data_IF_421389426699
#
_entry.id   IF_421389426699
#
_cell.length_a   1.000
_cell.length_b   1.000
_cell.length_c   1.000
_cell.angle_alpha   90.00
_cell.angle_beta   90.00
_cell.angle_gamma   90.00
#
_symmetry.space_group_name_H-M   'P 1'
#
loop_
_entity.id
_entity.type
_entity.pdbx_description
1 polymer ?
#
# COMPACT_ATOMS: atom_id res chain seq x y z
N UNK A 1 -14.87 -74.28 29.57
CA UNK A 1 -15.29 -72.77 28.29
C UNK A 1 -14.03 -71.68 28.54
N UNK A 2 -13.25 -71.84 27.71
CA UNK A 2 -11.86 -71.19 27.95
C UNK A 2 -12.36 -69.84 27.15
N UNK A 3 -12.38 -68.77 27.57
CA UNK A 3 -12.82 -67.25 27.15
C UNK A 3 -11.16 -66.89 26.63
N UNK A 4 -11.49 -66.93 25.26
CA UNK A 4 -10.26 -66.01 24.60
C UNK A 4 -9.94 -64.72 24.49
N UNK A 5 -9.04 -63.99 25.52
CA UNK A 5 -8.61 -62.54 25.03
C UNK A 5 -8.06 -62.23 24.00
N UNK A 6 -8.70 -61.33 23.42
CA UNK A 6 -8.09 -60.64 22.45
C UNK A 6 -7.51 -59.09 22.48
N UNK A 7 -6.21 -59.09 22.69
CA UNK A 7 -5.72 -57.97 22.67
C UNK A 7 -5.24 -57.34 21.98
N UNK A 8 -6.11 -56.46 21.82
CA UNK A 8 -5.74 -55.04 20.46
C UNK A 8 -4.70 -54.18 20.89
N UNK A 9 -3.48 -54.41 20.27
CA UNK A 9 -2.28 -53.86 20.44
C UNK A 9 -2.56 -52.35 18.96
N UNK A 10 -3.16 -51.07 19.54
CA UNK A 10 -3.01 -49.86 19.05
C UNK A 10 -1.44 -48.99 18.60
N UNK A 11 -1.29 -49.26 17.64
CA UNK A 11 0.40 -48.85 17.42
C UNK A 11 -0.07 -47.44 17.28
N UNK A 12 0.20 -46.45 17.69
CA UNK A 12 0.26 -45.18 17.95
C UNK A 12 1.33 -44.57 16.73
N UNK A 13 0.86 -44.30 15.24
CA UNK A 13 1.99 -43.92 14.50
C UNK A 13 2.13 -42.10 15.47
N UNK A 14 3.15 -42.02 16.20
CA UNK A 14 3.73 -40.31 16.16
C UNK A 14 4.49 -40.21 15.00
N UNK A 15 3.71 -39.37 14.27
CA UNK A 15 4.48 -38.41 12.90
C UNK A 15 4.82 -37.10 14.05
N UNK A 16 6.44 -37.43 13.94
CA UNK A 16 7.07 -36.27 14.53
C UNK A 16 7.52 -35.21 13.39
N UNK A 17 6.52 -34.16 13.71
CA UNK A 17 6.74 -32.99 13.18
C UNK A 17 7.98 -32.98 13.16
N UNK A 18 9.22 -32.67 11.97
CA UNK A 18 10.08 -32.02 12.03
C UNK A 18 10.01 -30.14 12.77
N UNK A 19 9.98 -29.87 13.74
CA UNK A 19 10.35 -28.88 14.12
C UNK A 19 11.55 -28.28 14.37
N UNK A 20 11.84 -27.89 13.17
CA UNK A 20 12.99 -27.15 13.15
C UNK A 20 12.93 -26.19 13.75
N UNK A 21 14.22 -25.91 14.56
CA UNK A 21 13.97 -24.08 15.74
C UNK A 21 13.38 -22.71 14.78
N UNK A 22 12.63 -22.37 14.40
CA UNK A 22 12.44 -21.22 13.70
C UNK A 22 13.20 -20.43 13.97
N UNK A 23 14.55 -19.83 13.43
CA UNK A 23 15.54 -18.87 13.48
C UNK A 23 14.65 -17.91 14.40
N UNK A 24 15.66 -16.84 15.65
CA UNK A 24 14.74 -15.86 15.88
C UNK A 24 14.33 -14.80 14.80
N UNK A 25 13.40 -13.92 15.65
CA UNK A 25 13.07 -12.54 14.61
C UNK A 25 14.42 -11.85 14.84
N UNK A 26 14.63 -11.02 14.13
CA UNK A 26 16.13 -10.03 13.81
C UNK A 26 15.54 -9.29 15.23
N UNK A 27 16.70 -9.05 16.24
CA UNK A 27 17.03 -8.24 17.62
C UNK A 27 16.43 -6.95 17.46
N UNK A 28 16.83 -5.98 16.31
CA UNK A 28 16.59 -4.75 15.77
C UNK A 28 15.74 -4.50 15.24
N UNK A 29 14.21 -5.57 14.83
CA UNK A 29 13.31 -5.50 14.45
C UNK A 29 12.05 -5.89 16.09
N UNK A 30 12.81 -6.48 16.93
CA UNK A 30 12.22 -6.31 18.11
C UNK A 30 12.82 -4.97 18.96
N UNK A 31 13.56 -4.74 18.99
CA UNK A 31 13.93 -3.30 19.47
C UNK A 31 12.90 -2.18 19.10
N UNK A 32 12.89 -2.33 17.79
CA UNK A 32 12.27 -1.45 16.87
C UNK A 32 10.72 -0.94 17.15
N UNK A 33 10.16 -2.36 17.59
CA UNK A 33 8.70 -2.38 18.14
C UNK A 33 8.48 -2.11 19.06
N UNK A 34 9.47 -2.56 20.26
CA UNK A 34 9.60 -2.12 21.34
C UNK A 34 9.07 -0.64 21.54
N UNK A 35 10.31 0.37 21.22
CA UNK A 35 10.60 1.76 20.91
C UNK A 35 9.24 2.21 20.04
N UNK A 36 8.25 1.52 19.64
CA UNK A 36 7.29 1.99 18.81
C UNK A 36 6.32 2.84 20.09
N UNK A 37 5.56 2.31 20.69
CA UNK A 37 4.82 3.31 21.91
C UNK A 37 5.38 4.37 22.37
N UNK A 38 6.65 4.79 22.91
CA UNK A 38 7.34 5.71 22.46
C UNK A 38 7.07 7.00 21.77
N UNK A 39 7.72 6.46 20.72
CA UNK A 39 7.54 7.36 19.28
C UNK A 39 5.89 7.29 18.86
N UNK A 40 4.93 6.33 19.15
CA UNK A 40 3.59 7.02 19.25
C UNK A 40 3.13 7.99 20.24
N UNK A 41 3.44 8.05 21.21
CA UNK A 41 3.29 8.90 22.25
C UNK A 41 3.80 10.72 21.81
N UNK A 42 5.01 10.85 21.53
CA UNK A 42 5.89 11.78 21.12
C UNK A 42 5.37 12.48 20.17
N UNK A 43 4.88 11.74 18.97
CA UNK A 43 4.13 12.27 17.81
C UNK A 43 2.78 12.34 18.02
N UNK A 44 2.49 12.34 19.33
CA UNK A 44 0.76 12.41 19.71
C UNK A 44 0.16 11.89 18.75
N UNK A 45 0.30 10.43 18.27
CA UNK A 45 -0.28 9.48 17.27
C UNK A 45 -1.51 8.73 17.89
N UNK A 46 -3.05 9.05 18.11
CA UNK A 46 -4.08 8.82 19.02
C UNK A 46 -3.57 7.01 18.64
N UNK A 47 -3.77 6.07 17.41
CA UNK A 47 -3.98 4.90 17.58
C UNK A 47 -2.83 4.74 16.01
N UNK A 48 -1.82 4.26 16.16
CA UNK A 48 -1.76 3.01 15.13
C UNK A 48 -1.68 1.32 15.30
N UNK A 49 -1.55 1.11 14.10
CA UNK A 49 -1.62 -0.39 13.63
C UNK A 49 -0.41 -0.58 13.14
N UNK A 50 0.02 -1.82 13.27
CA UNK A 50 1.34 -2.62 12.64
C UNK A 50 1.21 -4.08 12.05
N UNK A 51 2.10 -4.51 11.17
CA UNK A 51 2.02 -5.55 10.95
C UNK A 51 3.82 -5.77 10.38
N UNK A 52 4.59 -6.60 11.12
CA UNK A 52 5.79 -7.28 10.34
C UNK A 52 5.56 -8.72 10.00
N UNK A 53 6.28 -8.86 9.05
CA UNK A 53 6.45 -10.62 8.52
C UNK A 53 7.81 -10.43 8.30
N UNK A 54 8.52 -12.02 8.18
CA UNK A 54 9.58 -12.38 8.04
C UNK A 54 9.44 -13.84 7.69
N UNK A 55 10.42 -14.52 7.44
CA UNK A 55 10.31 -16.01 7.26
C UNK A 55 10.23 -16.55 8.21
N UNK A 56 10.64 -15.64 9.48
CA UNK A 56 10.39 -16.64 11.17
C UNK A 56 8.95 -16.50 11.38
N UNK A 57 8.00 -15.80 10.86
CA UNK A 57 6.64 -15.16 11.09
C UNK A 57 6.23 -13.92 11.05
N UNK A 58 4.56 -13.66 11.74
CA UNK A 58 4.03 -12.15 11.84
C UNK A 58 4.92 -11.96 13.12
N UNK A 59 4.53 -10.22 13.30
CA UNK A 59 4.24 -9.80 14.32
C UNK A 59 3.24 -8.45 14.03
N UNK A 60 2.84 -8.59 14.73
CA UNK A 60 1.16 -7.28 14.48
C UNK A 60 1.15 -6.65 15.65
N UNK A 61 -0.01 -5.61 16.03
CA UNK A 61 -0.18 -5.05 17.17
C UNK A 61 -1.11 -3.60 16.81
N UNK A 62 -1.37 -3.32 17.98
CA UNK A 62 -1.83 -2.18 17.96
C UNK A 62 -1.33 -1.45 19.33
N UNK A 63 -1.03 -0.02 18.64
CA UNK A 63 -0.70 0.88 19.93
C UNK A 63 -1.56 2.11 20.29
N UNK A 64 -1.72 2.47 21.10
CA UNK A 64 -2.66 3.26 21.80
C UNK A 64 -1.92 4.94 22.37
N UNK A 65 -1.86 5.84 22.22
CA UNK A 65 -1.37 6.87 23.01
C UNK A 65 -1.56 6.68 24.65
N UNK A 66 -0.79 7.13 25.29
CA UNK A 66 -1.94 7.28 26.55
C UNK A 66 -2.23 8.49 27.10
N UNK A 67 -2.22 9.44 26.02
CA UNK A 67 -3.03 10.80 25.58
C UNK A 67 -4.53 10.24 25.74
N UNK A 68 -5.64 10.73 26.37
CA UNK A 68 -7.18 9.87 26.77
C UNK A 68 -7.55 11.31 25.60
N UNK A 69 -7.19 12.51 25.64
CA UNK A 69 -8.08 13.94 25.25
C UNK A 69 -8.55 13.41 23.62
N UNK A 70 -8.19 12.54 23.47
CA UNK A 70 -8.73 11.95 21.71
C UNK A 70 -10.09 11.46 21.83
N UNK A 71 -10.95 11.85 21.29
CA UNK A 71 -12.43 11.39 21.30
C UNK A 71 -12.51 10.53 20.33
N UNK A 72 -12.06 9.34 20.41
CA UNK A 72 -12.33 8.08 19.33
C UNK A 72 -13.79 6.98 19.93
N UNK A 73 -15.05 7.31 19.20
CA UNK A 73 -16.22 6.94 19.77
C UNK A 73 -16.19 5.61 19.01
N UNK A 74 -15.49 5.07 18.10
CA UNK A 74 -15.43 3.65 17.71
C UNK A 74 -14.34 2.66 18.65
N UNK A 75 -14.73 1.19 18.91
CA UNK A 75 -14.12 0.51 19.64
C UNK A 75 -12.54 0.47 19.18
N UNK A 76 -11.57 0.47 19.94
CA UNK A 76 -10.43 0.39 19.25
C UNK A 76 -9.85 -1.02 19.26
N UNK A 77 -9.59 -1.68 18.28
CA UNK A 77 -9.21 -3.23 18.63
C UNK A 77 -8.15 -3.79 17.25
N UNK A 78 -7.90 -5.08 17.16
CA UNK A 78 -6.83 -5.43 15.77
C UNK A 78 -7.75 -5.04 14.93
N UNK A 79 -9.57 -5.28 14.68
CA UNK A 79 -10.08 -5.51 13.68
C UNK A 79 -10.21 -4.11 13.18
N UNK A 80 -9.96 -2.51 13.69
CA UNK A 80 -9.90 -1.83 13.51
C UNK A 80 -9.65 -0.86 12.26
N UNK A 81 -10.26 -0.51 11.28
CA UNK A 81 -10.47 -0.23 9.76
C UNK A 81 -9.49 1.16 10.13
N UNK A 82 -8.41 1.62 9.03
CA UNK A 82 -8.19 2.97 8.65
C UNK A 82 -8.22 3.20 7.31
N UNK A 83 -8.09 4.54 7.05
CA UNK A 83 -7.95 4.55 5.76
C UNK A 83 -6.28 4.19 5.38
N UNK A 84 -5.98 3.69 4.21
CA UNK A 84 -4.51 3.63 3.68
C UNK A 84 -4.34 4.54 2.84
N UNK A 85 -5.08 5.41 2.03
CA UNK A 85 -5.23 6.70 1.62
C UNK A 85 -4.24 5.63 0.15
N UNK A 86 -3.17 6.59 -0.05
CA UNK A 86 -2.34 6.08 -1.58
C UNK A 86 -1.82 4.59 -1.43
N UNK A 87 -1.86 3.89 -0.48
CA UNK A 87 -1.71 2.60 -0.51
C UNK A 87 -2.62 1.69 -1.57
N UNK A 88 -3.56 2.46 -1.73
CA UNK A 88 -4.42 2.14 -2.73
C UNK A 88 -4.15 1.76 -4.04
N UNK A 89 -2.53 2.54 -4.36
CA UNK A 89 -2.13 2.54 -5.89
C UNK A 89 -1.58 1.08 -6.33
N UNK A 90 -0.52 0.60 -4.84
CA UNK A 90 -0.15 -0.63 -5.33
C UNK A 90 -0.95 -2.07 -5.64
N UNK A 91 -2.21 -2.12 -4.91
CA UNK A 91 -3.13 -3.07 -5.04
C UNK A 91 -3.69 -2.75 -6.24
N UNK A 92 -3.69 -1.73 -6.85
CA UNK A 92 -4.70 -1.23 -8.13
C UNK A 92 -3.39 -1.50 -9.60
N UNK A 93 -2.29 -1.32 -8.88
CA UNK A 93 -1.16 -1.57 -9.76
C UNK A 93 -0.87 -3.16 -10.12
N UNK A 94 -0.79 -3.60 -8.88
CA UNK A 94 -1.05 -5.09 -9.19
C UNK A 94 -2.12 -5.74 -9.47
N UNK A 95 -3.26 -5.03 -10.01
CA UNK A 95 -4.58 -5.54 -10.57
C UNK A 95 -4.25 -5.48 -12.33
N UNK A 96 -3.52 -4.70 -12.38
CA UNK A 96 -3.54 -3.87 -13.91
C UNK A 96 -2.03 -5.18 -14.35
N UNK A 97 -1.33 -5.04 -13.60
CA UNK A 97 -0.32 -6.64 -13.58
C UNK A 97 -0.61 -7.96 -14.21
N UNK A 98 -1.90 -8.64 -13.02
CA UNK A 98 -2.86 -9.52 -13.63
C UNK A 98 -3.45 -9.38 -14.89
N UNK A 99 -3.81 -8.34 -15.14
CA UNK A 99 -4.36 -8.25 -16.31
C UNK A 99 -3.07 -8.27 -17.71
N UNK A 100 -2.71 -7.58 -17.77
CA UNK A 100 -1.11 -7.93 -18.39
C UNK A 100 -1.02 -9.18 -18.92
N UNK A 101 -0.92 -9.51 -18.02
CA UNK A 101 -0.26 -11.09 -17.75
C UNK A 101 -1.21 -12.32 -18.42
N UNK A 102 -2.52 -11.79 -18.40
CA UNK A 102 -3.71 -12.54 -19.12
C UNK A 102 -3.93 -11.70 -20.30
N UNK A 103 -2.86 -10.67 -20.83
CA UNK A 103 -3.24 -10.01 -22.03
C UNK A 103 -4.11 -9.44 -22.38
N UNK A 104 -5.20 -9.09 -21.24
CA UNK A 104 -6.60 -8.31 -21.07
C UNK A 104 -6.23 -7.11 -21.17
N UNK A 105 -5.07 -6.04 -21.14
CA UNK A 105 -4.49 -4.90 -20.87
C UNK A 105 -2.98 -4.90 -21.37
N UNK A 106 -2.52 -4.11 -22.24
CA UNK A 106 -0.80 -3.88 -22.43
C UNK A 106 -0.26 -2.70 -21.97
N UNK A 107 0.50 -2.88 -21.20
CA UNK A 107 1.34 -1.77 -20.67
C UNK A 107 1.91 -0.55 -21.49
N UNK A 108 2.07 -0.64 -22.88
CA UNK A 108 2.41 0.08 -23.38
C UNK A 108 1.57 0.66 -25.06
N UNK A 109 -0.27 -0.09 -24.81
CA UNK A 109 -1.29 0.66 -25.74
C UNK A 109 -1.64 1.96 -24.72
N UNK A 110 -2.09 2.79 -25.93
CA UNK A 110 -2.85 3.99 -25.03
C UNK A 110 -3.96 3.49 -24.25
N UNK A 111 -3.98 4.49 -23.35
CA UNK A 111 -5.12 3.77 -22.75
C UNK A 111 -6.44 4.44 -22.97
N UNK A 112 -6.54 5.66 -23.87
CA UNK A 112 -7.38 6.13 -24.74
C UNK A 112 -8.32 4.94 -25.58
N UNK A 113 -7.61 3.73 -26.24
CA UNK A 113 -7.67 2.90 -26.49
C UNK A 113 -9.10 2.09 -25.92
N UNK A 114 -9.38 1.94 -24.42
CA UNK A 114 -9.88 1.41 -23.72
C UNK A 114 -10.73 2.47 -22.58
N UNK A 115 -10.83 3.25 -22.86
CA UNK A 115 -11.71 4.50 -21.96
C UNK A 115 -11.89 5.59 -22.64
N UNK A 116 -12.77 6.45 -22.63
CA UNK A 116 -12.98 7.85 -23.45
C UNK A 116 -11.73 8.77 -22.84
N UNK A 117 -11.46 10.13 -23.40
CA UNK A 117 -10.73 10.99 -23.18
C UNK A 117 -11.14 12.53 -22.95
N UNK A 118 -12.76 12.73 -22.87
CA UNK A 118 -13.52 13.85 -23.02
C UNK A 118 -12.58 15.29 -21.77
N UNK A 119 -12.29 14.68 -20.35
CA UNK A 119 -11.96 15.25 -19.54
C UNK A 119 -10.79 16.06 -20.07
N UNK A 120 -9.61 15.51 -20.78
CA UNK A 120 -8.62 16.02 -21.42
C UNK A 120 -8.63 17.23 -21.96
N UNK A 121 -7.79 18.00 -21.94
CA UNK A 121 -7.77 19.30 -22.67
C UNK A 121 -7.44 19.04 -23.70
N UNK A 122 -5.84 18.73 -23.72
CA UNK A 122 -5.26 18.12 -24.77
C UNK A 122 -5.25 16.44 -24.90
N UNK A 123 -6.21 16.39 -26.05
CA UNK A 123 -6.38 14.87 -26.30
C UNK A 123 -5.34 14.31 -27.13
N UNK A 124 -4.41 14.90 -27.88
CA UNK A 124 -3.60 14.40 -28.45
C UNK A 124 -1.87 13.95 -27.49
N UNK A 125 -1.88 14.55 -26.35
CA UNK A 125 -0.85 14.22 -25.22
C UNK A 125 -1.85 13.15 -24.74
N UNK A 126 -3.23 13.19 -24.22
CA UNK A 126 -3.49 12.02 -23.48
C UNK A 126 -3.62 10.69 -24.80
N UNK A 127 -3.64 10.74 -25.50
CA UNK A 127 -3.57 9.46 -26.68
C UNK A 127 -1.94 8.81 -26.43
N UNK A 128 -0.97 9.28 -25.73
CA UNK A 128 0.31 8.69 -25.24
C UNK A 128 0.21 8.11 -24.02
N UNK A 129 -0.39 8.62 -23.34
CA UNK A 129 -0.95 8.07 -21.81
C UNK A 129 -0.82 6.00 -22.10
N UNK A 130 -0.24 5.43 -21.59
CA UNK A 130 0.01 4.08 -21.35
C UNK A 130 0.14 3.63 -20.08
N UNK A 131 -0.46 2.61 -19.40
CA UNK A 131 -0.93 1.82 -18.44
C UNK A 131 0.49 1.84 -17.87
N UNK A 132 1.46 1.92 -18.55
CA UNK A 132 3.14 1.72 -17.68
C UNK A 132 3.66 3.59 -17.50
N UNK A 133 3.24 4.34 -18.30
CA UNK A 133 3.57 5.45 -17.75
C UNK A 133 2.46 6.55 -16.77
N UNK A 134 1.42 5.97 -16.29
CA UNK A 134 0.43 6.00 -15.34
C UNK A 134 1.24 5.63 -13.95
N UNK A 135 1.63 3.94 -14.33
CA UNK A 135 1.99 3.32 -12.87
C UNK A 135 2.76 4.01 -12.43
N UNK A 136 4.07 4.60 -13.27
CA UNK A 136 5.32 5.23 -12.82
C UNK A 136 5.25 6.58 -12.88
N UNK A 137 3.96 7.00 -12.90
CA UNK A 137 3.91 8.82 -12.75
C UNK A 137 4.60 9.62 -13.49
N UNK A 138 4.78 8.86 -14.92
CA UNK A 138 5.09 9.78 -15.97
C UNK A 138 4.03 10.56 -16.66
N UNK A 139 2.99 10.98 -16.15
CA UNK A 139 1.63 11.19 -17.24
C UNK A 139 2.23 12.65 -17.40
N UNK A 140 2.72 13.50 -16.52
CA UNK A 140 2.62 15.05 -16.43
C UNK A 140 1.36 15.68 -15.95
N UNK A 141 0.68 14.99 -15.67
CA UNK A 141 -0.98 15.05 -14.76
C UNK A 141 -0.52 15.84 -13.49
N UNK A 142 -1.64 16.66 -13.20
CA UNK A 142 -1.68 17.28 -11.66
C UNK A 142 -2.09 16.23 -11.03
N UNK A 143 -1.57 16.06 -9.59
CA UNK A 143 -2.17 15.33 -8.66
C UNK A 143 -4.18 14.85 -8.71
N UNK A 144 -4.59 15.88 -8.25
CA UNK A 144 -5.87 16.46 -8.78
C UNK A 144 -6.34 17.40 -9.88
N UNK A 145 -7.10 17.47 -10.76
CA UNK A 145 -7.99 18.88 -11.42
C UNK A 145 -8.66 19.12 -10.26
N UNK A 146 -9.68 18.70 -9.46
CA UNK A 146 -10.49 19.12 -8.15
C UNK A 146 -10.22 18.31 -7.32
N UNK A 147 -10.97 18.50 -6.01
CA UNK A 147 -11.51 17.89 -4.66
C UNK A 147 -11.51 16.54 -5.30
N UNK A 148 -11.16 15.31 -5.14
CA UNK A 148 -11.14 14.08 -5.53
C UNK A 148 -12.48 13.76 -5.31
N UNK A 149 -13.02 14.19 -3.86
CA UNK A 149 -14.61 13.79 -3.27
C UNK A 149 -15.29 14.57 -3.65
N UNK A 150 -14.99 15.61 -4.51
CA UNK A 150 -15.96 16.84 -5.08
C UNK A 150 -16.96 16.43 -5.98
N UNK A 151 -17.95 17.16 -5.99
CA UNK A 151 -18.89 16.58 -6.94
C UNK A 151 -18.93 17.02 -8.28
N UNK A 152 -17.41 18.06 -8.44
CA UNK A 152 -16.84 18.36 -9.46
C UNK A 152 -15.76 17.87 -10.36
N UNK A 153 -15.32 16.97 -9.34
CA UNK A 153 -14.10 15.99 -9.94
C UNK A 153 -14.09 15.26 -10.98
N UNK A 154 -15.75 14.82 -11.36
CA UNK A 154 -16.06 13.30 -12.48
C UNK A 154 -15.90 14.22 -13.85
N UNK A 155 -16.65 16.18 -13.61
CA UNK A 155 -16.32 16.87 -15.22
C UNK A 155 -15.28 17.81 -15.14
N UNK A 156 -14.26 18.20 -14.20
CA UNK A 156 -13.24 18.97 -14.16
C UNK A 156 -12.45 18.75 -15.66
N UNK A 157 -12.13 19.78 -16.06
CA UNK A 157 -10.56 19.66 -17.14
C UNK A 157 -9.86 19.03 -16.56
N UNK A 158 -8.95 18.58 -17.19
CA UNK A 158 -7.15 17.92 -16.57
C UNK A 158 -6.71 18.71 -17.99
N UNK A 159 -5.92 19.19 -17.16
CA UNK A 159 -4.78 19.92 -18.09
C UNK A 159 -3.15 19.43 -17.87
N UNK A 160 -2.24 19.31 -18.51
CA UNK A 160 -0.97 18.44 -18.59
C UNK A 160 -0.15 19.51 -17.48
N UNK A 161 0.88 19.35 -16.88
CA UNK A 161 1.59 20.33 -16.18
C UNK A 161 3.11 20.04 -16.63
N UNK A 162 3.21 18.90 -17.36
CA UNK A 162 4.52 18.23 -17.98
C UNK A 162 4.15 17.52 -19.51
N UNK A 163 5.30 17.80 -19.97
CA UNK A 163 4.42 16.41 -21.30
C UNK A 163 4.94 15.52 -21.02
N UNK A 164 3.84 14.14 -21.11
CA UNK A 164 4.09 12.86 -20.93
C UNK A 164 5.02 12.11 -21.18
N UNK A 165 5.45 11.13 -20.65
CA UNK A 165 7.01 10.55 -20.56
C UNK A 165 7.86 11.46 -20.42
N UNK A 166 7.99 12.55 -19.81
CA UNK A 166 9.16 13.49 -19.40
C UNK A 166 9.67 13.81 -18.28
N UNK A 167 9.01 13.61 -17.12
CA UNK A 167 9.14 13.35 -15.73
C UNK A 167 8.44 12.30 -14.82
N UNK A 168 9.12 12.41 -13.59
CA UNK A 168 8.21 12.04 -12.38
C UNK A 168 7.32 13.24 -12.34
N UNK A 169 5.98 12.97 -12.23
CA UNK A 169 4.84 14.04 -11.75
C UNK A 169 3.64 13.06 -10.96
N UNK A 170 3.59 12.90 -10.02
CA UNK A 170 2.59 12.24 -8.61
C UNK A 170 0.90 12.82 -9.00
N UNK A 171 0.83 11.57 -9.52
CA UNK A 171 -0.52 12.11 -10.32
C UNK A 171 -2.04 10.80 -10.01
N UNK A 172 -3.09 11.46 -9.04
CA UNK A 172 -4.08 10.31 -8.89
C UNK A 172 -4.69 10.97 -10.22
N UNK A 173 -5.21 11.71 -10.64
CA UNK A 173 -5.71 11.47 -12.00
C UNK A 173 -5.46 10.32 -13.17
N UNK A 174 -3.83 10.63 -13.46
CA UNK A 174 -4.04 9.25 -14.20
C UNK A 174 -3.98 7.69 -14.15
N UNK A 175 -3.97 7.84 -12.53
CA UNK A 175 -4.37 6.58 -11.79
C UNK A 175 -6.06 6.38 -12.18
N UNK A 176 -6.54 7.44 -11.83
CA UNK A 176 -8.33 7.38 -12.14
C UNK A 176 -8.62 6.96 -13.64
N UNK A 177 -7.60 7.68 -15.01
CA UNK A 177 -7.59 7.52 -15.40
C UNK A 177 -7.73 6.12 -16.17
N UNK A 178 -6.79 5.32 -15.94
CA UNK A 178 -6.65 3.84 -15.79
C UNK A 178 -7.38 2.96 -15.05
N UNK A 179 -8.22 3.43 -13.73
CA UNK A 179 -8.84 2.76 -13.55
C UNK A 179 -9.97 2.94 -14.47
N UNK A 180 -10.50 3.60 -15.14
CA UNK A 180 -11.81 3.83 -15.65
C UNK A 180 -11.54 2.93 -17.14
N UNK A 181 -10.04 2.69 -17.79
CA UNK A 181 -10.33 1.50 -18.78
C UNK A 181 -9.91 0.28 -17.93
N UNK A 182 -9.70 -0.14 -16.80
CA UNK A 182 -9.90 -1.19 -16.32
C UNK A 182 -10.79 -1.75 -15.58
N UNK A 183 -12.33 -0.86 -15.34
CA UNK A 183 -13.35 -1.26 -15.13
C UNK A 183 -14.58 -1.38 -16.50
N UNK A 184 -13.80 -0.53 -17.61
CA UNK A 184 -14.63 -0.97 -19.08
C UNK A 184 -14.28 -2.19 -19.48
N UNK A 185 -12.80 -2.55 -19.26
CA UNK A 185 -12.68 -4.16 -19.70
C UNK A 185 -13.31 -5.27 -18.74
N UNK A 186 -13.04 -4.74 -17.54
CA UNK A 186 -13.84 -5.90 -16.70
C UNK A 186 -15.30 -6.24 -16.38
N UNK A 187 -16.22 -4.70 -17.03
CA UNK A 187 -17.64 -4.88 -16.73
C UNK A 187 -17.82 -4.73 -15.43
N UNK A 188 -17.10 -4.54 -14.28
CA UNK A 188 -17.55 -4.48 -13.69
C UNK A 188 -16.31 -3.07 -12.55
N UNK A 189 -17.32 -2.74 -11.21
CA UNK A 189 -16.83 -1.80 -10.35
C UNK A 189 -15.33 -1.99 -9.85
N UNK A 190 -14.28 -1.35 -9.71
CA UNK A 190 -13.01 -1.18 -9.10
C UNK A 190 -12.80 -2.13 -7.84
N UNK A 191 -14.34 -2.36 -6.65
CA UNK A 191 -14.34 -2.85 -5.39
C UNK A 191 -14.35 -4.35 -5.77
N UNK A 192 -15.12 -4.57 -7.01
CA UNK A 192 -15.44 -6.11 -7.28
C UNK A 192 -14.69 -6.68 -7.88
N UNK A 193 -14.23 -5.92 -8.97
CA UNK A 193 -12.72 -6.35 -9.31
C UNK A 193 -11.66 -6.65 -8.71
N UNK A 194 -11.22 -5.94 -7.61
CA UNK A 194 -10.43 -6.05 -6.35
C UNK A 194 -10.43 -6.57 -5.37
N UNK A 195 -11.68 -7.08 -5.50
CA UNK A 195 -12.28 -8.49 -4.48
C UNK A 195 -11.89 -9.92 -4.82
N UNK A 196 -12.31 -9.99 -6.26
CA UNK A 196 -12.11 -10.85 -6.69
C UNK A 196 -10.40 -11.29 -7.32
N UNK A 197 -9.78 -10.00 -7.69
CA UNK A 197 -8.26 -10.07 -8.07
C UNK A 197 -7.18 -10.05 -7.04
N UNK A 198 -7.67 -9.62 -5.01
CA UNK A 198 -6.70 -9.43 -4.21
C UNK A 198 -7.35 -9.79 -2.61
N UNK A 199 -8.18 -9.35 -2.94
CA UNK A 199 -8.93 -9.40 -1.62
C UNK A 199 -9.16 -10.70 -0.89
N UNK A 200 -10.31 -11.81 -1.34
CA UNK A 200 -10.63 -12.83 -1.58
C UNK A 200 -9.37 -13.85 -1.53
N UNK A 201 -8.62 -13.72 -2.96
CA UNK A 201 -7.37 -14.84 -2.69
C UNK A 201 -6.25 -14.66 -1.51
N UNK A 202 -6.61 -13.41 -1.06
CA UNK A 202 -5.07 -12.99 -0.33
C UNK A 202 -5.45 -12.80 1.10
N UNK A 203 -6.86 -13.52 1.59
CA UNK A 203 -7.68 -13.42 2.81
C UNK A 203 -7.92 -12.26 3.55
N UNK A 204 -8.36 -11.20 3.09
CA UNK A 204 -8.62 -10.04 3.11
C UNK A 204 -10.06 -9.39 3.63
N UNK A 205 -10.45 -10.11 3.70
CA UNK A 205 -12.35 -10.29 4.35
C UNK A 205 -12.84 -8.78 4.49
N UNK A 206 -12.29 -7.75 5.52
CA UNK A 206 -12.12 -6.49 5.42
C UNK A 206 -11.88 -5.33 4.35
N UNK A 207 -11.14 -5.66 4.20
CA UNK A 207 -10.72 -4.44 2.88
C UNK A 207 -11.04 -4.49 2.07
N UNK A 208 -11.55 -3.08 1.43
CA UNK A 208 -12.43 -2.66 0.64
C UNK A 208 -12.01 -0.67 0.29
N UNK A 209 -12.47 -0.88 -1.25
CA UNK A 209 -12.35 1.03 -1.90
C UNK A 209 -13.75 1.77 -1.62
N UNK A 210 -14.61 0.76 -1.42
CA UNK A 210 -16.41 1.21 -0.74
C UNK A 210 -16.25 1.47 0.19
N UNK A 211 -16.96 1.98 0.98
CA UNK A 211 -17.70 1.99 2.11
C UNK A 211 -18.53 0.73 2.45
N UNK A 212 -17.96 0.08 3.48
CA UNK A 212 -18.70 -1.41 4.00
C UNK A 212 -19.79 -1.36 5.03
N UNK A 213 -20.87 -1.47 5.15
CA UNK A 213 -21.47 -1.07 6.40
C UNK A 213 -21.14 -1.82 8.50
N UNK A 214 -19.75 -2.41 8.11
CA UNK A 214 -19.23 -2.90 9.20
C UNK A 214 -18.23 -1.78 9.50
N UNK A 215 -17.76 -0.89 8.62
CA UNK A 215 -17.19 0.56 8.99
C UNK A 215 -17.73 1.56 9.73
N UNK A 216 -19.06 1.57 9.79
CA UNK A 216 -19.70 2.30 10.83
C UNK A 216 -19.11 2.11 12.08
N UNK A 217 -18.82 1.08 12.57
CA UNK A 217 -18.64 0.66 13.92
C UNK A 217 -16.60 0.13 13.80
N UNK A 218 -16.05 -0.08 12.97
CA UNK A 218 -14.59 -0.54 12.68
C UNK A 218 -13.50 0.82 12.19
N UNK A 219 -14.33 1.13 11.52
CA UNK A 219 -13.45 2.38 10.79
C UNK A 219 -13.44 3.77 11.89
N UNK A 220 -12.03 3.66 12.36
CA UNK A 220 -11.45 4.75 12.71
C UNK A 220 -11.76 6.18 12.45
N UNK A 221 -12.05 7.33 13.22
CA UNK A 221 -11.92 8.69 13.36
C UNK A 221 -10.43 9.18 13.08
N UNK A 222 -10.10 10.13 12.33
CA UNK A 222 -8.90 10.80 12.04
C UNK A 222 -9.18 12.11 12.74
N UNK A 223 -7.51 12.67 12.70
CA UNK A 223 -7.28 13.50 13.47
C UNK A 223 -5.86 14.34 12.84
N UNK A 224 -6.33 15.97 12.58
CA UNK A 224 -5.36 16.67 11.74
C UNK A 224 -4.37 16.96 12.59
N UNK A 225 -3.76 18.13 12.41
CA UNK A 225 -2.22 17.93 13.37
C UNK A 225 -2.80 19.12 14.35
N UNK A 226 -3.44 19.92 14.77
CA UNK A 226 -4.29 20.08 16.02
C UNK A 226 -4.49 20.25 16.62
N UNK A 227 -4.98 18.53 16.58
CA UNK A 227 -5.85 17.10 17.23
C UNK A 227 -7.16 17.35 17.21
N UNK A 228 -7.79 18.04 15.72
CA UNK A 228 -9.55 18.17 15.73
C UNK A 228 -9.70 16.59 15.15
N UNK A 229 -10.62 16.32 15.44
CA UNK A 229 -11.62 14.81 14.69
C UNK A 229 -12.02 15.57 13.84
N UNK A 230 -11.39 14.90 12.29
CA UNK A 230 -12.01 15.06 11.27
C UNK A 230 -13.05 13.88 10.50
N UNK A 231 -13.49 13.40 11.64
CA UNK A 231 -14.32 11.66 11.03
C UNK A 231 -13.49 10.78 10.46
N UNK A 232 -14.40 9.87 9.94
CA UNK A 232 -14.14 8.54 9.57
C UNK A 232 -14.23 8.72 8.01
N UNK A 233 -13.99 10.42 7.41
CA UNK A 233 -13.94 10.33 6.14
C UNK A 233 -14.31 9.17 5.13
N UNK A 234 -15.87 9.30 4.99
CA UNK A 234 -16.51 9.00 3.82
C UNK A 234 -16.20 9.28 2.06
N UNK A 235 -15.73 8.45 1.55
CA UNK A 235 -15.78 9.03 -0.14
C UNK A 235 -16.57 8.42 -0.46
N UNK A 236 -17.05 9.22 -1.84
CA UNK A 236 -18.46 9.57 -2.10
C UNK A 236 -18.74 8.30 -3.46
N UNK A 237 -17.43 7.39 -3.82
CA UNK A 237 -16.80 6.71 -4.85
C UNK A 237 -15.97 5.95 -4.70
N UNK A 238 -15.20 4.66 -5.17
CA UNK A 238 -14.26 4.24 -5.08
C UNK A 238 -13.44 4.50 -5.78
N UNK A 239 -12.14 4.71 -5.34
CA UNK A 239 -10.87 5.13 -6.33
C UNK A 239 -10.17 4.84 -6.11
N UNK A 240 -8.81 3.88 -7.05
CA UNK A 240 -7.84 3.39 -6.96
C UNK A 240 -6.80 4.13 -6.29
N UNK A 241 -6.44 5.20 -6.07
CA UNK A 241 -5.38 6.01 -5.68
C UNK A 241 -5.42 6.78 -4.30
N UNK A 242 -6.81 6.15 -3.91
CA UNK A 242 -6.75 6.87 -1.90
C UNK A 242 -7.69 6.63 -1.16
N UNK A 243 -8.52 5.57 -1.76
CA UNK A 243 -10.22 5.34 -1.18
C UNK A 243 -10.07 3.92 -0.42
N UNK A 244 -8.81 3.58 -0.35
CA UNK A 244 -8.61 1.84 0.29
C UNK A 244 -9.18 1.99 1.71
N UNK A 245 -9.59 1.07 2.28
CA UNK A 245 -9.74 1.15 3.88
C UNK A 245 -9.04 -0.54 4.08
N UNK A 246 -8.20 -0.62 5.31
CA UNK A 246 -8.03 -1.53 5.67
C UNK A 246 -7.65 -2.06 6.79
N UNK A 247 -6.87 -3.03 7.57
CA UNK A 247 -5.92 -3.23 8.65
C UNK A 247 -4.51 -3.49 8.34
N UNK A 248 -3.72 -3.71 9.08
CA UNK A 248 -2.12 -3.69 8.44
C UNK A 248 -2.02 -5.37 8.85
N UNK A 249 -2.41 -5.79 9.00
CA UNK A 249 -2.56 -7.49 9.08
C UNK A 249 -3.17 -7.77 7.50
N UNK A 250 -3.90 -7.19 7.20
CA UNK A 250 -4.72 -7.77 5.93
C UNK A 250 -3.49 -7.26 4.82
N UNK A 251 -3.21 -5.73 4.97
CA UNK A 251 -2.52 -5.22 3.76
C UNK A 251 -0.91 -5.97 3.83
N UNK A 252 -0.50 -6.08 5.06
CA UNK A 252 0.49 -6.58 5.13
C UNK A 252 0.59 -8.38 4.18
N UNK A 253 -0.49 -9.09 3.91
CA UNK A 253 -0.85 -10.21 3.18
C UNK A 253 -0.93 -10.22 1.56
N UNK A 254 -1.17 -8.80 1.14
CA UNK A 254 -1.19 -8.26 0.20
C UNK A 254 0.35 -8.42 -0.15
N UNK A 255 1.23 -7.28 0.70
CA UNK A 255 2.49 -7.48 0.38
C UNK A 255 3.03 -8.16 0.58
N UNK A 256 2.92 -9.60 0.89
CA UNK A 256 3.63 -10.94 1.56
C UNK A 256 3.17 -12.08 0.15
N UNK A 257 2.23 -12.50 -0.57
CA UNK A 257 1.47 -12.59 -1.41
C UNK A 257 1.28 -12.59 -2.73
N UNK A 258 0.93 -10.84 -3.35
CA UNK A 258 1.09 -10.13 -3.91
C UNK A 258 3.06 -10.07 -4.86
N UNK A 259 3.20 -9.14 -3.58
CA UNK A 259 4.36 -7.88 -4.14
C UNK A 259 5.81 -9.16 -3.66
N UNK A 260 5.30 -9.71 -2.57
CA UNK A 260 6.87 -10.81 -1.82
C UNK A 260 7.11 -11.97 -3.26
N UNK A 261 5.80 -12.83 -2.84
CA UNK A 261 5.77 -14.32 -3.38
C UNK A 261 5.56 -14.12 -4.86
N UNK A 262 4.57 -13.00 -5.65
CA UNK A 262 4.07 -12.92 -6.85
C UNK A 262 3.19 -13.32 -7.32
N UNK A 263 2.38 -14.31 -6.30
CA UNK A 263 1.48 -14.95 -6.44
C UNK A 263 0.27 -14.67 -7.48
N UNK A 264 -0.31 -15.40 -8.32
CA UNK A 264 -0.93 -14.76 -9.33
C UNK A 264 -0.53 -14.05 -10.73
N UNK A 265 0.76 -13.75 -10.59
CA UNK A 265 1.25 -13.25 -11.47
C UNK A 265 2.51 -14.43 -12.13
N UNK A 266 2.77 -14.05 -13.23
CA UNK A 266 4.29 -15.18 -13.97
C UNK A 266 5.46 -14.34 -13.26
N UNK A 267 6.16 -14.96 -13.16
CA UNK A 267 7.57 -14.55 -13.39
C UNK A 267 7.81 -13.50 -14.05
N UNK A 268 7.64 -13.51 -15.61
CA UNK A 268 8.18 -12.23 -15.83
C UNK A 268 7.25 -10.69 -15.61
N UNK A 269 5.77 -11.17 -15.50
CA UNK A 269 4.90 -10.08 -14.98
C UNK A 269 5.42 -9.61 -13.58
N UNK A 270 5.81 -10.15 -12.59
CA UNK A 270 6.27 -9.89 -11.39
C UNK A 270 7.31 -9.12 -11.50
N UNK A 271 8.38 -9.60 -12.21
CA UNK A 271 9.94 -9.17 -12.63
C UNK A 271 9.53 -7.68 -12.97
N UNK A 272 9.10 -7.49 -13.97
CA UNK A 272 8.53 -6.83 -15.16
C UNK A 272 7.96 -4.99 -13.89
N UNK A 273 7.00 -5.84 -13.15
CA UNK A 273 6.65 -4.66 -11.83
C UNK A 273 7.80 -4.26 -11.27
N UNK A 274 8.67 -4.69 -10.80
CA UNK A 274 9.55 -4.14 -10.38
C UNK A 274 11.15 -3.42 -10.56
N UNK A 275 11.08 -3.48 -11.67
CA UNK A 275 12.04 -2.66 -13.04
C UNK A 275 11.53 -1.13 -12.41
N UNK A 276 12.83 -0.93 -12.45
CA UNK A 276 13.05 0.82 -12.26
C UNK A 276 12.55 1.61 -13.26
N UNK A 277 11.43 2.40 -13.82
CA UNK A 277 10.87 2.94 -14.87
C UNK A 277 11.22 4.50 -15.01
N UNK A 278 11.78 5.54 -13.65
CA UNK A 278 12.09 6.69 -13.69
C UNK A 278 12.63 6.77 -12.13
N UNK A 279 13.63 8.23 -11.70
CA UNK A 279 13.88 8.65 -11.04
C UNK A 279 13.04 9.50 -10.66
N UNK A 280 12.58 9.17 -9.27
CA UNK A 280 11.42 9.67 -8.49
C UNK A 280 11.51 11.20 -8.02
N UNK A 281 12.36 11.84 -9.10
CA UNK A 281 12.63 13.76 -8.53
C UNK A 281 11.08 13.86 -8.13
N UNK A 282 10.87 14.76 -6.79
CA UNK A 282 9.35 15.03 -6.46
C UNK A 282 9.17 16.04 -6.78
N UNK A 283 9.94 17.03 -7.51
CA UNK A 283 10.10 18.27 -8.04
C UNK A 283 10.51 18.58 -9.04
N UNK A 284 9.78 18.79 -10.09
CA UNK A 284 10.69 18.51 -11.49
C UNK A 284 11.64 20.10 -11.17
N UNK A 285 11.12 20.98 -11.03
CA UNK A 285 12.10 22.25 -10.93
C UNK A 285 13.16 22.52 -9.74
N UNK A 286 13.21 21.62 -8.96
CA UNK A 286 13.95 21.62 -7.79
C UNK A 286 14.54 20.42 -7.22
N UNK A 287 15.10 19.90 -8.19
CA UNK A 287 15.87 18.74 -7.47
C UNK A 287 16.43 18.51 -6.42
N UNK A 288 15.98 17.21 -5.27
CA UNK A 288 17.03 17.04 -3.77
C UNK A 288 17.87 16.07 -4.08
N UNK A 289 18.67 16.05 -2.81
CA UNK A 289 19.80 15.30 -2.80
C UNK A 289 19.10 13.73 -2.82
N UNK A 290 17.87 13.70 -2.26
CA UNK A 290 17.56 12.43 -1.92
C UNK A 290 16.75 11.72 -3.20
N UNK A 291 16.14 12.66 -4.53
CA UNK A 291 15.50 12.16 -5.38
C UNK A 291 16.65 11.20 -7.03
N UNK A 292 18.01 11.14 -6.47
CA UNK A 292 18.73 10.96 -7.03
C UNK A 292 18.97 9.26 -6.06
N UNK A 293 18.36 8.83 -5.27
CA UNK A 293 18.27 7.43 -4.92
C UNK A 293 16.80 6.92 -4.54
N UNK A 294 16.18 7.58 -4.82
CA UNK A 294 14.80 7.23 -5.34
C UNK A 294 14.01 6.79 -6.69
N UNK A 295 13.90 5.60 -6.73
CA UNK A 295 13.70 5.38 -7.94
C UNK A 295 11.61 4.74 -8.36
N UNK A 296 10.91 5.00 -9.06
CA UNK A 296 9.36 4.54 -9.35
C UNK A 296 9.05 3.39 -9.95
N UNK A 297 8.40 2.31 -9.88
CA UNK A 297 8.59 1.00 -10.69
C UNK A 297 7.10 1.15 -11.00
N UNK A 298 6.21 -0.08 -11.02
CA UNK A 298 4.72 -0.18 -11.58
C UNK A 298 4.30 0.00 -10.21
N UNK A 299 3.84 0.78 -9.65
CA UNK A 299 3.05 1.57 -8.80
C UNK A 299 3.63 1.79 -7.20
N UNK A 300 4.74 1.51 -7.30
CA UNK A 300 5.42 2.25 -5.73
C UNK A 300 6.91 2.57 -6.14
N UNK A 301 7.68 3.01 -4.96
CA UNK A 301 9.03 3.31 -5.15
C UNK A 301 9.96 2.52 -4.37
N UNK A 302 11.71 2.59 -5.18
CA UNK A 302 11.93 1.95 -4.80
C UNK A 302 13.65 2.54 -4.11
N UNK A 303 14.08 2.48 -3.26
CA UNK A 303 15.89 2.57 -2.87
C UNK A 303 16.67 1.96 -2.52
N UNK A 304 17.77 1.97 -3.28
CA UNK A 304 18.97 1.13 -3.01
C UNK A 304 19.06 1.26 -1.64
N UNK A 305 19.49 0.13 -0.83
CA UNK A 305 20.04 -0.02 0.46
C UNK A 305 21.51 0.94 0.44
N UNK A 306 21.41 1.59 1.79
CA UNK A 306 22.91 2.52 1.76
C UNK A 306 24.12 1.99 1.88
N UNK A 307 24.02 0.75 2.93
CA UNK A 307 25.04 -0.36 3.13
C UNK A 307 25.32 -1.13 1.50
N UNK A 308 26.53 -0.97 1.13
CA UNK A 308 27.20 -1.34 0.04
C UNK A 308 27.10 -3.10 -0.42
N UNK A 309 26.06 -3.39 -1.54
CA UNK A 309 25.81 -4.60 -2.23
C UNK A 309 24.66 -5.52 -1.49
N UNK A 310 23.55 -5.20 -0.61
CA UNK A 310 23.17 -5.87 0.02
C UNK A 310 21.20 -6.01 -0.30
N UNK A 311 20.87 -4.64 -1.27
CA UNK A 311 19.77 -4.79 -2.05
C UNK A 311 18.98 -3.29 -1.80
N UNK A 312 17.44 -3.70 -2.44
CA UNK A 312 16.55 -2.69 -2.21
C UNK A 312 15.34 -2.87 -1.51
N UNK A 313 14.74 -1.29 -1.08
CA UNK A 313 13.77 -1.45 -0.29
C UNK A 313 12.83 -1.01 -1.37
N UNK A 314 11.30 -1.71 -1.21
CA UNK A 314 10.86 -1.32 -2.17
C UNK A 314 9.03 -0.67 -1.06
N UNK A 315 8.84 0.30 -1.42
CA UNK A 315 7.75 1.14 -0.56
C UNK A 315 6.59 1.58 -1.58
N UNK A 316 5.43 2.23 -0.53
CA UNK A 316 4.82 3.35 -0.55
C UNK A 316 4.02 3.78 0.62
N UNK A 317 4.14 5.35 0.61
CA UNK A 317 3.22 5.71 1.83
C UNK A 317 1.90 6.45 1.21
N UNK A 318 1.28 6.60 2.70
CA UNK A 318 -0.66 6.72 2.33
C UNK A 318 -0.77 8.48 3.36
N UNK A 319 -1.16 9.30 2.25
CA UNK A 319 -1.54 10.62 3.15
C UNK A 319 -2.60 10.85 2.72
N UNK A 320 -3.72 10.83 3.24
CA UNK A 320 -4.89 11.20 3.31
C UNK A 320 -5.23 12.47 4.41
N UNK A 321 -4.16 13.07 4.53
CA UNK A 321 -4.23 14.69 5.71
C UNK A 321 -4.09 13.84 7.65
N UNK A 322 -5.26 13.45 7.20
CA UNK A 322 -5.53 12.79 8.92
C UNK A 322 -5.20 11.37 9.06
N UNK A 323 -4.88 10.75 8.21
CA UNK A 323 -4.80 9.27 8.36
C UNK A 323 -3.13 9.45 7.39
N UNK A 324 -2.34 8.47 7.94
CA UNK A 324 -0.92 8.23 7.70
C UNK A 324 -0.49 6.60 7.24
N UNK A 325 -0.11 6.33 6.41
CA UNK A 325 0.47 5.09 6.27
C UNK A 325 1.82 4.37 5.11
N UNK A 326 2.27 3.58 5.75
CA UNK A 326 3.37 2.98 4.89
C UNK A 326 3.84 1.76 5.15
N UNK A 327 4.23 1.17 3.83
CA UNK A 327 4.70 -0.28 3.76
C UNK A 327 6.28 0.00 3.22
N UNK A 328 7.05 -1.12 3.49
CA UNK A 328 8.48 -1.01 3.32
C UNK A 328 8.30 -2.94 3.18
N UNK A 329 9.19 -3.14 1.85
CA UNK A 329 9.34 -4.23 1.48
C UNK A 329 10.82 -4.84 1.39
N UNK A 330 11.59 -5.60 2.24
CA UNK A 330 13.21 -5.95 1.38
C UNK A 330 12.94 -7.33 1.10
N UNK A 331 13.04 -7.84 -0.51
CA UNK A 331 12.96 -9.36 -0.74
C UNK A 331 13.72 -10.36 -0.52
N UNK A 332 15.26 -9.71 -0.39
CA UNK A 332 16.30 -10.30 -0.19
C UNK A 332 16.40 -10.89 0.81
N UNK A 333 15.64 -10.60 1.86
CA UNK A 333 15.72 -10.95 3.66
C UNK A 333 13.98 -11.42 3.56
N UNK A 334 13.53 -11.40 2.61
CA UNK A 334 11.83 -11.53 2.54
C UNK A 334 11.10 -10.88 3.98
N UNK A 335 11.23 -10.05 4.30
CA UNK A 335 11.26 -9.21 5.42
C UNK A 335 10.14 -8.12 4.81
N UNK A 336 9.17 -7.42 5.60
CA UNK A 336 7.91 -6.54 5.19
C UNK A 336 7.53 -5.61 6.32
N UNK A 337 6.97 -4.63 6.23
CA UNK A 337 6.65 -3.94 7.49
C UNK A 337 5.53 -2.86 6.90
N UNK A 338 4.10 -2.66 7.49
CA UNK A 338 3.50 -2.16 6.97
C UNK A 338 2.57 -1.21 8.46
N UNK A 339 2.60 0.38 8.54
CA UNK A 339 2.02 0.99 9.64
C UNK A 339 0.27 1.59 8.97
N UNK A 340 -0.62 1.63 9.74
CA UNK A 340 -1.55 2.75 9.59
C UNK A 340 -1.58 3.87 10.62
N UNK A 341 -2.14 4.73 11.13
CA UNK A 341 -2.18 5.85 11.66
C UNK A 341 -3.24 6.65 11.50
N UNK A 342 -4.11 6.96 12.52
CA UNK A 342 -5.11 7.84 12.04
C UNK A 342 -5.03 9.27 12.95
N UNK A 343 -3.69 9.74 12.57
CA UNK A 343 -3.32 11.51 12.74
C UNK A 343 -2.39 11.74 11.52
N UNK A 344 -2.32 13.37 11.29
CA UNK A 344 -1.72 14.03 10.26
C UNK A 344 -0.31 14.13 10.26
N UNK A 345 0.33 13.93 11.76
CA UNK A 345 1.89 13.33 12.99
C UNK A 345 2.10 12.49 12.14
N UNK A 346 1.28 10.92 11.17
CA UNK A 346 2.16 9.65 11.44
C UNK A 346 2.77 9.39 10.90
N UNK A 347 3.29 10.49 9.93
CA UNK A 347 4.95 10.15 9.01
C UNK A 347 5.91 11.11 10.36
N UNK A 348 5.34 11.69 11.60
CA UNK A 348 6.85 12.07 12.32
C UNK A 348 7.68 11.16 12.69
N UNK A 349 7.05 9.71 13.21
CA UNK A 349 7.87 8.69 13.57
C UNK A 349 9.10 8.05 12.09
N UNK A 350 8.58 8.56 11.45
CA UNK A 350 9.39 7.62 10.34
C UNK A 350 10.90 7.57 10.01
N UNK A 351 11.88 8.75 10.54
CA UNK A 351 13.10 8.66 10.72
C UNK A 351 14.06 7.70 11.80
N UNK A 352 13.10 8.08 12.59
CA UNK A 352 13.71 7.45 14.54
C UNK A 352 13.20 5.85 14.05
N UNK A 353 12.25 5.65 13.98
CA UNK A 353 11.39 4.43 13.40
C UNK A 353 12.14 3.27 12.39
N UNK A 354 11.88 4.21 11.00
CA UNK A 354 13.02 3.30 9.63
C UNK A 354 14.55 2.76 10.54
N UNK A 355 15.11 3.74 10.77
CA UNK A 355 16.22 3.60 10.96
C UNK A 355 16.69 2.53 12.18
N UNK A 356 15.97 2.82 12.95
CA UNK A 356 16.03 1.50 14.27
C UNK A 356 15.44 -0.30 13.73
N UNK A 357 14.19 0.11 12.73
CA UNK A 357 13.96 -1.13 12.23
C UNK A 357 14.89 -1.73 11.16
N UNK A 358 15.62 -1.28 10.19
CA UNK A 358 16.41 -1.44 8.97
C UNK A 358 17.75 -1.49 9.45
N UNK A 359 18.07 -0.29 10.52
CA UNK A 359 19.76 -0.18 10.79
C UNK A 359 20.27 1.04 9.98
N UNK A 360 19.49 1.58 8.60
CA UNK A 360 19.87 2.67 7.94
C UNK A 360 19.41 3.68 7.79
N UNK A 361 19.67 4.51 6.89
CA UNK A 361 19.33 5.59 6.91
C UNK A 361 18.57 5.94 5.57
N UNK A 362 17.18 5.45 5.24
CA UNK A 362 16.78 5.31 4.02
C UNK A 362 16.56 6.85 3.71
N UNK A 363 17.01 7.27 2.09
CA UNK A 363 16.40 8.54 1.55
C UNK A 363 14.77 8.40 1.58
N UNK A 364 13.93 7.44 1.48
CA UNK A 364 12.92 7.41 1.51
C UNK A 364 11.78 8.36 2.52
N UNK A 365 12.98 8.88 3.64
CA UNK A 365 12.38 9.54 4.73
C UNK A 365 12.52 11.21 4.40
N UNK A 366 13.11 11.41 4.09
CA UNK A 366 13.89 13.10 3.35
C UNK A 366 12.91 13.18 2.21
N UNK A 367 12.46 11.87 1.21
CA UNK A 367 11.35 12.30 -0.05
C UNK A 367 10.19 12.03 0.50
N UNK A 368 9.58 12.08 1.35
CA UNK A 368 8.16 11.28 1.91
C UNK A 368 8.07 12.83 2.56
N UNK A 369 8.96 13.41 3.38
CA UNK A 369 8.65 14.92 4.26
C UNK A 369 8.44 15.63 3.63
N UNK A 370 9.50 16.13 2.67
CA UNK A 370 10.01 17.50 1.85
C UNK A 370 9.30 17.27 0.69
#
# INVERSE_FOLDING_TARGET
>A
MRKLLLSVTCAALMLAACNTPKEPVNPSVLAALDALPALVDSCGIPVLQYCYFSPQGELHGLVQAQDTTFDIPQPVTEESIFQAASLSKPVFAYIVMRMVDRGEIDLDRPVADYTDIERFEDKGMARRLTPRIVLSHQTGLPNWAAGPSSDEWPTSCITFKYPADSCFAYSGEGYAFLQRAVEAIQGAPLDEIARREVFEPFDMPTTSYDWQPAYDTLALVGFNRDGENRGQGRHPRANCAYTLRTNAREYARFIQHGLLNGEGLSDAAHKEMFQHQVHAQRYADEPRACDSSVFWCLGFGAVEEPSAGAGEYYWHWGDNGNFKALWLLHPGTKEGFVYLSNRATGHDLLDPFLKELTGEDLPLNDWIRN
#
